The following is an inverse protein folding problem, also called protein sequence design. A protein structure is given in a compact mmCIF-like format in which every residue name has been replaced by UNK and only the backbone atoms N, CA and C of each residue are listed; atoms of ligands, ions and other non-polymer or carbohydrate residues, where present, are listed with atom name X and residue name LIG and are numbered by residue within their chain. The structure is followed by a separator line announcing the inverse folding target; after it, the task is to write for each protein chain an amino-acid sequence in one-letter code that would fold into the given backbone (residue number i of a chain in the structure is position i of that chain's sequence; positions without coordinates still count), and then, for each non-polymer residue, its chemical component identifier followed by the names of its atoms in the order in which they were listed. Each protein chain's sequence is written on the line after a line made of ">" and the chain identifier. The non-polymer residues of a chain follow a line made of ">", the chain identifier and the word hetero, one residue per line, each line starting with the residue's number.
data_IF_108216382740
#
_entry.id   IF_108216382740
#
_cell.length_a   1.000
_cell.length_b   1.000
_cell.length_c   1.000
_cell.angle_alpha   90.00
_cell.angle_beta   90.00
_cell.angle_gamma   90.00
#
_symmetry.space_group_name_H-M   'P 1'
#
loop_
_entity.id
_entity.type
_entity.pdbx_description
1 polymer ?
#
# COMPACT_ATOMS: atom_id res chain seq x y z
N UNK A 1 -25.31 -15.10 -9.09
CA UNK A 1 -24.86 -13.96 -8.48
C UNK A 1 -23.90 -13.25 -9.16
N UNK A 2 -23.94 -11.84 -9.32
CA UNK A 2 -22.90 -11.04 -9.51
C UNK A 2 -21.80 -11.20 -9.13
N UNK A 3 -20.65 -11.84 -9.15
CA UNK A 3 -19.33 -11.55 -8.87
C UNK A 3 -18.97 -10.52 -8.46
N UNK A 4 -19.45 -9.90 -7.03
CA UNK A 4 -18.87 -8.50 -6.85
C UNK A 4 -17.42 -8.65 -7.23
N UNK A 5 -17.16 -7.77 -8.11
CA UNK A 5 -15.34 -7.19 -8.10
C UNK A 5 -14.45 -7.20 -7.00
N UNK A 6 -13.30 -7.94 -7.04
CA UNK A 6 -12.67 -7.75 -5.94
C UNK A 6 -12.34 -6.42 -5.50
N UNK A 7 -11.62 -5.95 -4.01
CA UNK A 7 -11.80 -4.78 -3.75
C UNK A 7 -10.13 -4.66 -3.65
N UNK A 8 -9.35 -3.98 -4.23
CA UNK A 8 -8.41 -3.81 -4.07
C UNK A 8 -7.89 -2.44 -3.28
N UNK A 9 -6.72 -2.38 -2.38
CA UNK A 9 -6.47 -0.92 -2.48
C UNK A 9 -4.82 -0.65 -2.73
N UNK A 10 -4.87 0.36 -2.89
CA UNK A 10 -3.55 1.19 -3.26
C UNK A 10 -2.59 2.02 -2.50
N UNK A 11 -1.67 2.32 -2.71
CA UNK A 11 -0.89 3.01 -1.85
C UNK A 11 0.10 4.34 -2.60
N UNK A 12 -0.02 3.41 -3.84
CA UNK A 12 1.58 3.99 -4.95
C UNK A 12 0.66 4.14 -6.06
N UNK A 13 1.50 5.23 -7.11
CA UNK A 13 1.22 5.48 -8.47
C UNK A 13 1.52 4.36 -9.55
N UNK A 14 0.81 4.25 -9.91
CA UNK A 14 0.50 3.01 -11.13
C UNK A 14 1.04 3.66 -12.72
N UNK A 15 1.59 2.99 -13.13
CA UNK A 15 1.79 3.27 -14.67
C UNK A 15 0.36 3.36 -14.63
N UNK A 16 -0.17 3.79 -15.63
CA UNK A 16 -1.41 4.60 -16.35
C UNK A 16 -2.32 3.13 -17.07
N UNK A 17 -1.21 2.25 -17.89
CA UNK A 17 -2.09 1.07 -18.65
C UNK A 17 -2.07 -0.10 -17.45
N UNK A 18 -1.05 0.03 -16.16
CA UNK A 18 -1.85 -0.96 -15.42
C UNK A 18 -2.63 -0.57 -14.35
N UNK A 19 -2.94 0.94 -14.12
CA UNK A 19 -4.24 1.65 -13.12
C UNK A 19 -5.06 0.91 -14.21
N UNK A 20 -5.26 1.79 -15.34
CA UNK A 20 -6.64 0.86 -16.22
C UNK A 20 -7.04 -0.56 -16.36
N UNK A 21 -5.92 -1.36 -16.81
CA UNK A 21 -6.30 -2.85 -16.77
C UNK A 21 -6.57 -2.91 -14.92
N UNK A 22 -6.05 -3.05 -14.13
CA UNK A 22 -6.58 -2.92 -12.62
C UNK A 22 -8.12 -2.71 -12.27
N UNK A 23 -8.02 -1.58 -12.70
CA UNK A 23 -9.25 -0.87 -12.58
C UNK A 23 -10.81 -1.64 -13.54
N UNK A 24 -10.44 -1.92 -14.52
CA UNK A 24 -11.38 -3.00 -15.37
C UNK A 24 -11.66 -4.28 -14.88
N UNK A 25 -11.31 -4.90 -14.00
CA UNK A 25 -10.92 -6.51 -13.30
C UNK A 25 -11.67 -6.31 -11.50
N UNK A 26 -11.08 -4.97 -10.89
CA UNK A 26 -11.41 -4.91 -9.62
C UNK A 26 -11.89 -3.43 -9.01
N UNK A 27 -12.62 -3.65 -7.94
CA UNK A 27 -13.13 -1.95 -7.24
C UNK A 27 -11.41 -1.53 -6.95
N UNK A 28 -11.07 -0.32 -7.33
CA UNK A 28 -9.48 0.14 -6.60
C UNK A 28 -9.99 1.34 -6.18
N UNK A 29 -9.27 1.35 -4.25
CA UNK A 29 -9.71 2.70 -3.70
C UNK A 29 -8.03 2.54 -3.30
N UNK A 30 -8.07 4.31 -2.65
CA UNK A 30 -6.48 4.53 -2.26
C UNK A 30 -6.67 3.76 -0.89
N UNK A 31 -5.57 3.19 -0.58
CA UNK A 31 -4.98 2.70 0.88
C UNK A 31 -4.94 3.83 2.05
N UNK A 32 -5.60 3.83 3.28
CA UNK A 32 -5.29 4.71 4.15
C UNK A 32 -4.00 4.77 4.78
N UNK A 33 -3.47 5.90 5.36
CA UNK A 33 -2.11 6.25 5.68
C UNK A 33 -1.61 5.26 6.73
N UNK A 34 -2.91 5.49 7.59
CA UNK A 34 -2.76 4.63 9.19
C UNK A 34 -3.61 4.63 10.25
N UNK A 35 -4.05 4.61 11.20
CA UNK A 35 -4.80 4.08 12.05
C UNK A 35 -5.90 3.17 11.84
N UNK A 36 -7.16 3.05 12.97
CA UNK A 36 -8.32 2.22 12.89
C UNK A 36 -8.95 2.30 11.06
N UNK A 37 -8.90 3.53 10.46
CA UNK A 37 -9.55 3.29 8.47
C UNK A 37 -9.17 2.68 8.28
N UNK A 38 -7.12 2.61 8.38
CA UNK A 38 -6.69 1.37 7.34
C UNK A 38 -7.28 0.46 7.82
N UNK A 39 -6.95 -0.12 9.23
CA UNK A 39 -7.43 -1.73 9.52
C UNK A 39 -8.70 -1.69 8.84
N UNK A 40 -9.90 -1.04 9.16
CA UNK A 40 -10.80 -1.60 8.56
C UNK A 40 -11.16 -1.35 6.99
N UNK A 41 -10.48 -0.81 6.52
CA UNK A 41 -9.98 -1.10 4.91
C UNK A 41 -9.34 -2.60 4.97
N UNK A 42 -8.41 -2.57 5.04
CA UNK A 42 -7.91 -3.91 5.14
C UNK A 42 -8.55 -5.20 5.66
N UNK A 43 -9.60 -5.27 6.25
CA UNK A 43 -10.35 -5.76 7.22
C UNK A 43 -11.71 -6.62 5.48
N UNK A 44 -11.75 -5.13 5.08
CA UNK A 44 -12.59 -5.60 3.82
C UNK A 44 -12.04 -6.11 2.10
N UNK A 45 -10.79 -5.68 2.14
CA UNK A 45 -9.62 -5.65 1.25
C UNK A 45 -9.79 -7.50 0.78
N UNK A 46 -9.67 -7.70 -0.79
CA UNK A 46 -9.04 -9.06 -1.18
C UNK A 46 -8.27 -8.82 -1.69
N UNK A 47 -7.11 -7.46 -2.45
CA UNK A 47 -5.88 -7.40 -2.57
C UNK A 47 -5.27 -5.81 -1.96
N UNK A 48 -3.75 -5.75 -1.85
CA UNK A 48 -3.38 -4.67 -1.82
C UNK A 48 -2.30 -4.26 -2.55
N UNK A 49 -1.95 -2.86 -2.68
CA UNK A 49 -0.22 -3.11 -3.46
C UNK A 49 0.18 -1.63 -2.78
N UNK A 50 1.06 -1.28 -2.47
CA UNK A 50 1.68 -1.07 -1.24
C UNK A 50 3.30 -0.67 -1.59
N UNK A 51 3.75 0.31 -1.48
CA UNK A 51 5.50 0.62 -0.34
C UNK A 51 5.79 0.35 0.26
N UNK A 52 5.06 -1.08 1.20
CA UNK A 52 5.07 -1.68 1.62
C UNK A 52 4.12 -2.84 2.62
N UNK A 53 4.26 -3.35 2.74
CA UNK A 53 3.60 -5.01 4.17
C UNK A 53 3.02 -3.53 4.68
N UNK A 54 1.45 -4.29 5.22
CA UNK A 54 0.56 -3.88 6.34
C UNK A 54 1.23 -4.61 7.19
N UNK A 55 1.51 -3.94 8.68
CA UNK A 55 1.74 -4.03 10.10
C UNK A 55 1.11 -5.34 10.42
N UNK A 56 1.53 -6.03 10.71
CA UNK A 56 1.48 -7.64 11.39
C UNK A 56 0.18 -7.93 12.10
N UNK A 57 -0.41 -6.47 13.23
CA UNK A 57 -1.56 -6.64 13.37
C UNK A 57 -2.84 -6.00 12.21
N UNK A 58 -2.43 -5.36 11.41
CA UNK A 58 -3.33 -4.99 10.06
C UNK A 58 -3.71 -6.56 9.70
N UNK A 59 -2.80 -7.18 9.58
CA UNK A 59 -2.90 -8.53 8.84
C UNK A 59 -3.89 -9.48 9.78
N UNK A 60 -3.48 -9.43 10.56
CA UNK A 60 -4.63 -10.47 11.94
C UNK A 60 -5.76 -9.85 11.43
N UNK A 61 -6.22 -8.37 11.44
CA UNK A 61 -7.84 -8.19 10.90
C UNK A 61 -8.06 -8.06 9.35
N UNK A 62 -7.24 -8.97 8.81
CA UNK A 62 -7.64 -8.34 7.32
C UNK A 62 -8.26 -10.06 6.79
N UNK A 63 -8.84 -10.76 7.20
CA UNK A 63 -8.94 -12.46 7.21
C UNK A 63 -10.19 -12.35 5.60
N UNK A 64 -9.96 -10.97 4.68
CA UNK A 64 -10.69 -11.49 3.36
C UNK A 64 -9.13 -11.27 2.27
N UNK A 65 -8.21 -10.60 3.03
CA UNK A 65 -6.86 -10.37 2.18
C UNK A 65 -5.98 -11.86 1.74
N UNK A 66 -6.35 -11.79 0.44
CA UNK A 66 -5.74 -13.16 -0.60
C UNK A 66 -4.34 -12.32 -1.41
N UNK A 67 -4.23 -11.47 -1.59
CA UNK A 67 -3.32 -11.24 -2.50
C UNK A 67 -2.53 -9.78 -1.93
N UNK A 68 -0.92 -9.70 -1.45
CA UNK A 68 -0.26 -8.59 -1.45
C UNK A 68 0.74 -8.61 -2.32
N UNK A 69 0.91 -6.96 -3.37
CA UNK A 69 1.86 -6.91 -3.93
C UNK A 69 2.80 -5.47 -3.64
N UNK A 70 4.02 -5.56 -3.04
CA UNK A 70 4.62 -4.62 -2.20
C UNK A 70 6.05 -3.78 -2.90
N UNK A 71 5.92 -3.27 -3.17
CA UNK A 71 7.27 -2.71 -4.07
C UNK A 71 8.03 -2.30 -2.46
N UNK A 72 9.18 -3.04 -2.77
CA UNK A 72 10.26 -2.71 -1.37
C UNK A 72 11.22 -2.35 -2.41
N UNK A 73 12.32 -1.75 -1.37
CA UNK A 73 13.40 -1.63 -1.68
C UNK A 73 14.54 -2.47 -1.51
N UNK A 74 15.60 -2.51 -2.15
CA UNK A 74 16.55 -3.76 -1.52
C UNK A 74 16.64 -4.22 -0.32
N UNK A 75 17.13 -5.14 0.18
CA UNK A 75 17.64 -4.96 1.94
C UNK A 75 18.15 -4.20 1.94
N UNK A 76 19.33 -3.96 1.48
CA UNK A 76 20.54 -2.84 2.15
C UNK A 76 19.77 -1.54 2.26
N UNK A 77 18.94 -1.06 1.11
CA UNK A 77 18.52 0.26 1.37
C UNK A 77 17.15 0.26 2.53
N UNK A 78 17.08 -0.79 2.99
CA UNK A 78 15.80 -0.87 4.16
C UNK A 78 16.86 -0.64 5.23
N UNK A 79 17.77 -1.20 5.34
CA UNK A 79 18.23 -1.05 6.73
C UNK A 79 18.91 0.48 7.19
N UNK A 80 19.13 1.23 6.43
CA UNK A 80 19.35 2.58 6.17
C UNK A 80 18.55 3.28 6.46
N UNK A 81 16.93 2.76 6.43
CA UNK A 81 15.57 3.83 6.52
C UNK A 81 15.38 3.38 8.18
N UNK A 82 15.54 2.22 8.61
CA UNK A 82 15.69 1.54 10.13
C UNK A 82 16.88 2.26 11.08
N UNK A 83 17.59 2.11 10.66
CA UNK A 83 18.25 3.22 11.41
C UNK A 83 18.91 4.82 10.84
N UNK A 84 18.33 5.74 11.55
CA UNK A 84 17.94 7.17 11.01
C UNK A 84 19.16 8.42 10.58
N UNK A 85 19.84 7.39 9.52
CA UNK A 85 20.76 8.11 8.96
C UNK A 85 20.71 9.03 7.67
N UNK A 86 19.37 9.10 7.31
CA UNK A 86 18.78 10.68 6.32
C UNK A 86 18.65 11.40 7.45
N UNK A 87 19.68 12.07 7.96
CA UNK A 87 19.50 13.58 8.40
C UNK A 87 18.54 14.30 7.61
N UNK A 88 17.66 14.90 7.89
CA UNK A 88 16.82 15.69 7.10
C UNK A 88 17.99 17.17 6.12
N UNK A 89 18.15 16.74 5.55
CA UNK A 89 18.70 17.68 4.40
C UNK A 89 18.13 18.79 4.33
N UNK A 90 17.90 19.85 4.80
CA UNK A 90 17.40 21.70 5.00
C UNK A 90 16.91 21.74 3.66
N UNK A 91 15.32 21.78 3.28
CA UNK A 91 15.12 22.34 2.73
C UNK A 91 15.59 23.55 2.51
N UNK A 92 16.33 24.00 1.17
CA UNK A 92 16.93 25.25 1.13
C UNK A 92 16.44 26.28 1.37
N UNK A 93 17.13 27.39 2.30
CA UNK A 93 16.97 28.65 2.27
C UNK A 93 17.93 29.36 0.87
N UNK A 94 17.20 29.51 -0.15
CA UNK A 94 17.53 30.28 -1.30
C UNK A 94 16.41 30.07 -2.30
N UNK A 95 15.43 30.83 -2.15
CA UNK A 95 15.28 31.72 -3.23
C UNK A 95 14.11 32.91 -2.89
#
# INVERSE_FOLDING_TARGET
>A
MPSSLPNVLVDMSLHPLADARLRSSAQVSPLPTGGPERVAALARADGVLAYGPPGRLELARAERLRAIAVHLAPPDVQDRLVLGDIAPQAVGAGL
#
